data_IF_873217930846
#
_entry.id   IF_873217930846
#
_cell.length_a   1.000
_cell.length_b   1.000
_cell.length_c   1.000
_cell.angle_alpha   90.00
_cell.angle_beta   90.00
_cell.angle_gamma   90.00
#
_symmetry.space_group_name_H-M   'P 1'
#
loop_
_entity.id
_entity.type
_entity.pdbx_description
1 polymer ?
#
# COMPACT_ATOMS: atom_id res chain seq x y z
N UNK A 1 29.68 44.17 4.78
CA UNK A 1 30.24 42.88 4.47
C UNK A 1 29.99 42.06 5.72
N UNK A 2 30.37 42.35 7.27
CA UNK A 2 30.02 40.93 8.34
C UNK A 2 28.86 40.70 8.44
N UNK A 3 27.68 41.34 8.15
CA UNK A 3 25.98 41.21 8.46
C UNK A 3 25.83 40.23 7.07
N UNK A 4 26.31 39.88 6.02
CA UNK A 4 25.84 39.18 4.40
C UNK A 4 26.19 37.96 5.20
N UNK A 5 27.75 37.74 5.50
CA UNK A 5 28.54 36.17 6.22
C UNK A 5 27.61 36.02 7.26
N UNK A 6 27.25 36.60 8.03
CA UNK A 6 26.32 36.18 9.34
C UNK A 6 25.43 35.45 8.96
N UNK A 7 24.45 35.93 7.92
CA UNK A 7 22.94 35.91 7.85
C UNK A 7 23.46 34.17 6.44
N UNK A 8 24.45 34.05 5.86
CA UNK A 8 24.76 33.03 5.02
C UNK A 8 25.03 31.92 5.87
N UNK A 9 25.79 31.97 6.80
CA UNK A 9 26.31 31.18 8.11
C UNK A 9 25.24 30.65 8.91
N UNK A 10 24.03 31.24 9.34
CA UNK A 10 22.78 31.19 10.17
C UNK A 10 21.65 30.14 8.81
N UNK A 11 21.25 30.91 8.14
CA UNK A 11 21.02 29.96 6.52
C UNK A 11 21.59 28.33 6.54
N UNK A 12 23.22 28.06 6.39
CA UNK A 12 23.61 26.66 6.11
C UNK A 12 23.28 26.29 7.44
N UNK A 13 23.28 26.53 8.84
CA UNK A 13 23.01 26.09 10.21
C UNK A 13 22.00 25.64 10.29
N UNK A 14 20.77 26.38 9.53
CA UNK A 14 19.42 25.88 9.39
C UNK A 14 18.91 25.17 8.95
N UNK A 15 19.64 24.81 7.40
CA UNK A 15 19.56 23.70 6.66
C UNK A 15 19.90 22.29 6.85
N UNK A 16 21.24 22.17 7.79
CA UNK A 16 22.09 21.44 8.19
C UNK A 16 20.73 20.94 9.51
N UNK A 17 20.43 21.45 10.16
CA UNK A 17 19.49 21.05 11.21
C UNK A 17 18.37 20.15 10.54
N UNK A 18 18.01 20.59 9.58
CA UNK A 18 16.32 20.64 8.79
C UNK A 18 16.90 19.24 8.09
N UNK A 19 17.88 18.83 7.79
CA UNK A 19 18.36 18.03 6.89
C UNK A 19 18.63 16.71 7.78
N UNK A 20 19.25 17.11 9.22
CA UNK A 20 19.33 15.48 10.22
C UNK A 20 18.38 15.48 10.34
N UNK A 21 17.15 16.71 10.76
CA UNK A 21 15.92 16.14 11.43
C UNK A 21 14.99 15.09 10.40
N UNK A 22 15.33 15.41 8.88
CA UNK A 22 14.46 14.19 8.15
C UNK A 22 14.96 13.35 7.82
N UNK A 23 16.62 13.24 8.07
CA UNK A 23 17.51 11.95 7.87
C UNK A 23 16.71 10.84 9.44
N UNK A 24 16.75 11.26 10.53
CA UNK A 24 16.25 10.75 11.57
C UNK A 24 15.06 10.53 11.73
N UNK A 25 14.15 11.20 11.21
CA UNK A 25 12.55 10.47 11.13
C UNK A 25 12.43 9.41 9.47
N UNK A 26 13.23 9.79 8.85
CA UNK A 26 13.25 8.74 7.33
C UNK A 26 13.79 7.27 7.88
N UNK A 27 15.21 6.82 9.04
CA UNK A 27 15.34 6.06 9.80
C UNK A 27 15.05 5.38 10.52
N UNK A 28 13.99 6.26 11.67
CA UNK A 28 12.74 5.71 12.34
C UNK A 28 11.46 5.30 11.77
N UNK A 29 11.40 5.91 10.50
CA UNK A 29 10.47 5.15 9.46
C UNK A 29 11.00 3.68 9.04
N UNK A 30 12.26 3.69 8.73
CA UNK A 30 12.56 2.36 8.27
C UNK A 30 13.00 1.45 9.39
N UNK A 31 13.16 1.43 10.61
CA UNK A 31 13.73 0.66 11.57
C UNK A 31 12.04 0.05 11.86
N UNK A 32 10.63 0.65 11.88
CA UNK A 32 9.99 0.19 12.08
C UNK A 32 9.49 -0.24 11.26
N UNK A 33 9.67 -0.64 9.90
CA UNK A 33 9.04 -1.12 8.94
C UNK A 33 9.52 -2.63 8.58
N UNK A 34 11.17 -2.14 9.37
CA UNK A 34 11.83 -3.65 9.75
C UNK A 34 11.28 -4.45 10.42
N UNK A 35 10.89 -4.03 11.54
CA UNK A 35 10.76 -4.85 13.10
C UNK A 35 9.06 -5.39 12.55
N UNK A 36 8.55 -4.99 11.19
CA UNK A 36 7.44 -5.75 11.29
C UNK A 36 7.37 -6.75 10.02
N UNK A 37 8.16 -6.46 9.24
CA UNK A 37 8.99 -7.29 8.08
C UNK A 37 7.80 -8.68 7.91
N UNK A 38 8.24 -9.64 9.10
CA UNK A 38 8.03 -11.01 9.00
C UNK A 38 6.78 -11.36 9.20
N UNK A 39 5.66 -10.49 10.39
CA UNK A 39 4.53 -10.04 9.77
C UNK A 39 4.03 -10.24 8.40
N UNK A 40 4.45 -8.90 7.31
CA UNK A 40 4.22 -8.82 6.48
C UNK A 40 4.42 -10.04 5.35
N UNK A 41 5.17 -11.07 5.27
CA UNK A 41 6.02 -12.17 4.52
C UNK A 41 4.69 -13.13 5.36
N UNK A 42 4.79 -13.48 6.67
CA UNK A 42 3.59 -15.10 6.61
C UNK A 42 2.34 -14.39 6.89
N UNK A 43 1.65 -13.22 6.95
CA UNK A 43 0.19 -13.06 6.30
C UNK A 43 0.07 -13.03 4.88
N UNK A 44 1.34 -12.16 3.98
CA UNK A 44 1.13 -12.59 2.48
C UNK A 44 0.84 -13.81 1.78
N UNK A 45 1.68 -14.62 2.47
CA UNK A 45 1.96 -16.28 2.02
C UNK A 45 0.78 -16.78 2.44
N UNK A 46 0.54 -16.62 3.91
CA UNK A 46 -0.85 -17.52 4.31
C UNK A 46 -1.86 -17.00 3.15
N UNK A 47 -2.54 -15.93 2.74
CA UNK A 47 -3.33 -15.51 1.87
C UNK A 47 -3.21 -14.90 0.89
N UNK A 48 -2.07 -15.41 0.05
CA UNK A 48 -1.67 -15.49 -1.57
C UNK A 48 -1.75 -14.02 -2.06
N UNK A 49 -1.17 -13.11 -1.21
CA UNK A 49 -0.72 -11.47 -2.29
C UNK A 49 0.84 -11.37 -1.61
N UNK A 50 0.75 -10.40 -2.43
CA UNK A 50 1.94 -9.66 -2.37
C UNK A 50 2.56 -9.51 -0.98
N UNK A 51 3.27 -9.44 -0.54
CA UNK A 51 4.04 -8.63 1.13
C UNK A 51 4.32 -7.35 0.96
N UNK A 52 4.46 -6.74 -0.38
CA UNK A 52 4.60 -5.28 -0.66
C UNK A 52 3.60 -4.77 -0.74
N UNK A 53 2.30 -4.99 -0.65
CA UNK A 53 0.81 -4.42 -0.89
C UNK A 53 0.12 -4.52 0.25
N UNK A 54 0.92 -5.52 1.87
CA UNK A 54 0.87 -4.82 3.22
C UNK A 54 1.77 -3.71 3.68
N UNK A 55 3.05 -4.17 3.38
CA UNK A 55 3.83 -2.79 3.51
C UNK A 55 3.71 -1.70 3.21
N UNK A 56 2.56 -0.97 1.74
CA UNK A 56 2.62 -0.17 1.51
C UNK A 56 1.34 0.37 1.95
N UNK A 57 0.24 -0.08 2.09
CA UNK A 57 -0.63 -0.15 3.34
C UNK A 57 -0.51 0.38 4.58
N UNK A 58 0.49 -0.27 5.22
CA UNK A 58 1.07 0.19 6.69
C UNK A 58 1.92 1.41 6.76
N UNK A 59 2.36 1.77 5.73
CA UNK A 59 3.02 3.04 5.93
C UNK A 59 2.20 4.34 4.94
N UNK A 60 0.77 3.91 4.33
CA UNK A 60 0.06 4.78 3.98
C UNK A 60 -0.87 4.81 5.46
N UNK A 61 -1.15 3.87 6.20
CA UNK A 61 -2.31 4.47 7.48
C UNK A 61 -1.32 4.90 8.30
N UNK A 62 -0.34 4.48 8.97
CA UNK A 62 0.14 4.54 10.10
C UNK A 62 1.89 5.12 9.84
N UNK A 63 2.11 4.96 8.94
CA UNK A 63 4.18 4.78 8.95
C UNK A 63 4.36 4.19 9.94
N UNK A 64 4.03 2.77 10.07
CA UNK A 64 4.37 1.97 10.60
C UNK A 64 3.92 1.95 12.34
N UNK A 65 3.35 3.37 12.74
CA UNK A 65 3.00 3.20 14.00
C UNK A 65 2.22 2.18 15.03
N UNK A 66 2.61 1.55 15.74
CA UNK A 66 1.26 0.07 16.48
C UNK A 66 -0.21 1.49 16.79
N UNK A 67 0.61 2.39 17.90
CA UNK A 67 -0.57 3.19 18.91
C UNK A 67 -1.15 4.05 18.10
N UNK A 68 -1.08 4.15 16.35
CA UNK A 68 -1.82 5.25 15.75
C UNK A 68 -3.39 5.29 15.96
N UNK A 69 -3.93 6.31 16.28
CA UNK A 69 -5.03 6.49 16.31
C UNK A 69 -5.96 7.64 15.18
N UNK A 70 -6.25 7.75 14.65
CA UNK A 70 -7.07 8.79 13.53
C UNK A 70 -8.24 9.69 14.45
N UNK A 71 -8.35 10.69 13.52
CA UNK A 71 -9.45 11.64 14.69
C UNK A 71 -10.72 11.03 14.12
N UNK A 72 -10.99 9.99 12.98
CA UNK A 72 -11.94 9.26 12.82
C UNK A 72 -12.46 7.66 13.14
N UNK A 73 -11.59 7.67 14.18
CA UNK A 73 -11.55 6.43 15.22
C UNK A 73 -10.97 5.50 14.72
N UNK A 74 -10.27 5.15 13.46
CA UNK A 74 -9.39 4.30 13.35
C UNK A 74 -8.02 3.76 14.06
N UNK A 75 -7.53 2.83 14.12
CA UNK A 75 -6.78 1.99 14.71
C UNK A 75 -5.67 1.09 14.14
N UNK A 76 -4.61 1.55 14.91
CA UNK A 76 -3.22 0.19 14.79
C UNK A 76 -2.71 0.93 13.91
N UNK A 77 -1.92 -0.13 13.10
CA UNK A 77 -0.86 0.40 12.19
C UNK A 77 -1.42 0.30 10.98
N UNK A 78 -2.30 -0.55 11.05
CA UNK A 78 -3.39 -0.79 9.72
C UNK A 78 -4.64 0.13 9.58
N UNK A 79 -4.55 0.89 10.52
CA UNK A 79 -6.00 1.82 10.94
C UNK A 79 -7.54 0.93 10.49
N UNK A 80 -7.54 0.01 11.57
CA UNK A 80 -8.84 -0.14 11.42
C UNK A 80 -10.02 0.50 11.68
N UNK A 81 -10.70 0.72 10.94
CA UNK A 81 -11.92 1.07 11.84
C UNK A 81 -12.96 0.26 12.33
N UNK A 82 -13.37 0.25 13.35
CA UNK A 82 -14.19 -0.43 14.47
C UNK A 82 -15.16 -1.45 13.60
N UNK A 83 -16.03 -1.02 13.32
CA UNK A 83 -17.01 -1.99 12.11
C UNK A 83 -16.20 -3.12 11.25
N UNK A 84 -14.71 -2.68 10.75
CA UNK A 84 -14.31 -3.42 10.23
C UNK A 84 -13.47 -4.38 11.02
N UNK A 85 -12.90 -3.71 12.17
CA UNK A 85 -12.14 -4.25 12.70
C UNK A 85 -13.15 -5.99 13.47
N UNK A 86 -14.21 -5.56 13.78
CA UNK A 86 -15.52 -6.72 14.38
C UNK A 86 -14.99 -7.42 12.79
N UNK A 87 -15.65 -7.43 12.01
CA UNK A 87 -16.03 -7.90 10.65
C UNK A 87 -14.82 -8.79 10.43
N UNK A 88 -13.85 -8.54 10.66
CA UNK A 88 -12.30 -9.70 10.40
C UNK A 88 -11.86 -9.98 11.88
N UNK A 89 -12.68 -10.46 12.92
CA UNK A 89 -12.68 -10.55 14.61
C UNK A 89 -11.19 -10.13 14.83
N UNK A 90 -10.93 -9.29 14.32
CA UNK A 90 -9.80 -8.25 14.90
C UNK A 90 -10.12 -7.75 16.62
N UNK A 91 -9.49 -8.35 17.76
CA UNK A 91 -9.70 -8.07 18.79
C UNK A 91 -8.93 -6.62 19.42
N UNK A 92 -7.45 -6.86 18.97
CA UNK A 92 -6.36 -5.68 18.86
C UNK A 92 -6.13 -5.24 17.93
N UNK A 93 -6.33 -4.00 17.02
CA UNK A 93 -6.09 -3.64 16.69
C UNK A 93 -4.73 -2.95 16.69
N UNK A 94 -4.16 -2.78 17.84
CA UNK A 94 -2.74 -2.05 18.10
C UNK A 94 -1.60 -3.79 18.28
N UNK A 95 -1.83 -4.76 18.05
CA UNK A 95 -1.12 -5.39 17.60
C UNK A 95 -0.99 -6.09 16.45
N UNK A 96 0.53 -5.83 16.21
CA UNK A 96 1.05 -6.28 15.03
C UNK A 96 0.57 -7.18 14.00
N UNK A 97 1.00 -8.30 14.47
CA UNK A 97 0.94 -9.48 13.99
C UNK A 97 -1.07 -9.93 13.60
N UNK A 98 -2.04 -9.11 14.69
CA UNK A 98 -3.34 -9.58 14.20
C UNK A 98 -3.47 -8.85 13.26
N UNK A 99 -3.27 -7.30 13.70
CA UNK A 99 -3.59 -6.08 12.35
C UNK A 99 -3.17 -6.44 11.15
N UNK A 100 -2.50 -7.16 11.01
CA UNK A 100 -1.16 -7.29 9.48
C UNK A 100 -2.15 -8.52 8.92
N UNK A 101 -2.47 -9.28 9.82
CA UNK A 101 -3.48 -11.09 9.14
C UNK A 101 -4.75 -10.54 9.06
N UNK A 102 -5.55 -9.57 9.81
CA UNK A 102 -6.53 -8.83 9.02
C UNK A 102 -6.60 -8.47 8.17
N UNK A 103 -5.52 -6.91 7.64
CA UNK A 103 -5.74 -6.36 6.74
C UNK A 103 -5.36 -7.12 5.73
N UNK A 104 -4.25 -8.01 5.61
CA UNK A 104 -4.50 -9.20 4.24
C UNK A 104 -5.70 -10.13 3.72
N UNK A 105 -5.99 -10.83 4.75
CA UNK A 105 -7.49 -11.50 4.58
C UNK A 105 -8.42 -10.09 3.61
N UNK A 106 -8.54 -9.13 4.73
CA UNK A 106 -9.14 -7.82 4.05
C UNK A 106 -9.17 -7.38 2.42
N UNK A 107 -7.91 -7.14 1.90
CA UNK A 107 -7.04 -6.67 0.97
C UNK A 107 -7.33 -7.86 0.43
N UNK A 108 -7.01 -9.19 -0.01
CA UNK A 108 -7.77 -9.96 -0.37
C UNK A 108 -8.92 -10.32 -1.16
N UNK A 109 -9.67 -10.12 -0.04
CA UNK A 109 -11.49 -9.75 -0.04
C UNK A 109 -11.68 -8.60 -1.21
N UNK A 110 -10.93 -7.56 -0.99
CA UNK A 110 -11.30 -6.12 -1.81
C UNK A 110 -10.93 -6.56 -3.68
N UNK A 111 -9.33 -7.68 -3.08
CA UNK A 111 -8.82 -7.88 -4.61
C UNK A 111 -9.85 -8.91 -5.43
N UNK A 112 -10.73 -9.92 -4.67
CA UNK A 112 -11.66 -10.82 -5.42
C UNK A 112 -12.87 -10.06 -5.88
N UNK A 113 -13.33 -9.08 -4.87
CA UNK A 113 -14.54 -8.41 -5.02
C UNK A 113 -14.29 -7.41 -6.17
N UNK A 114 -12.96 -6.99 -6.78
CA UNK A 114 -13.10 -6.13 -7.67
C UNK A 114 -12.01 -6.39 -9.07
N UNK A 115 -12.17 -8.16 -9.13
CA UNK A 115 -11.60 -8.71 -10.16
C UNK A 115 -10.09 -8.98 -10.46
N UNK A 116 -9.32 -8.83 -9.37
CA UNK A 116 -8.11 -8.05 -9.15
C UNK A 116 -7.34 -6.75 -9.42
N UNK A 117 -8.43 -5.76 -9.81
CA UNK A 117 -8.08 -4.32 -9.59
C UNK A 117 -7.41 -4.30 -8.18
N UNK A 118 -6.43 -3.75 -8.76
CA UNK A 118 -5.61 -3.37 -7.31
C UNK A 118 -5.97 -1.80 -6.83
N UNK A 119 -6.04 -1.23 -8.12
CA UNK A 119 -6.24 0.16 -7.47
C UNK A 119 -7.45 0.83 -7.35
N UNK A 120 -8.68 0.34 -7.20
CA UNK A 120 -9.71 -0.30 -6.48
C UNK A 120 -9.76 -0.81 -5.31
N UNK A 121 -8.95 -1.92 -4.96
CA UNK A 121 -8.34 -2.44 -4.10
C UNK A 121 -7.96 -1.30 -2.71
N UNK A 122 -7.60 -0.41 -3.01
CA UNK A 122 -6.78 0.37 -2.86
C UNK A 122 -7.51 1.16 -2.22
N UNK A 123 -8.54 1.56 -3.01
CA UNK A 123 -9.64 2.91 -3.29
C UNK A 123 -10.20 2.52 -1.87
N UNK A 124 -11.19 0.83 -2.15
CA UNK A 124 -12.40 0.97 -1.56
C UNK A 124 -11.18 0.31 0.14
N UNK A 125 -10.27 0.17 0.10
CA UNK A 125 -9.22 -0.32 1.74
C UNK A 125 -9.60 1.31 2.10
N UNK A 126 -9.06 2.20 1.46
CA UNK A 126 -9.59 4.18 2.17
C UNK A 126 -11.03 4.70 2.04
N UNK A 127 -11.08 4.44 1.36
CA UNK A 127 -12.42 5.22 1.08
C UNK A 127 -14.14 4.31 1.49
N UNK A 128 -13.63 2.84 1.86
CA UNK A 128 -14.93 1.67 1.76
C UNK A 128 -15.25 1.48 0.53
N UNK A 129 -15.57 -0.40 0.86
CA UNK A 129 -16.09 -1.08 -0.64
C UNK A 129 -17.59 -0.12 -0.64
N UNK A 130 -18.45 0.31 -0.20
CA UNK A 130 -19.71 0.66 -0.73
C UNK A 130 -19.21 1.75 -1.36
N UNK A 131 -18.37 2.81 -1.07
CA UNK A 131 -18.13 4.00 -2.29
C UNK A 131 -17.78 3.66 -3.37
N UNK A 132 -16.46 2.48 -3.39
CA UNK A 132 -16.26 2.03 -4.97
C UNK A 132 -17.43 1.39 -5.77
N UNK A 133 -18.20 0.83 -5.12
CA UNK A 133 -19.40 0.35 -5.77
C UNK A 133 -20.22 1.23 -6.21
N UNK A 134 -20.66 2.25 -5.28
CA UNK A 134 -21.62 3.12 -5.89
C UNK A 134 -20.89 4.03 -7.08
N UNK A 135 -19.52 4.29 -6.63
CA UNK A 135 -18.73 5.11 -8.21
C UNK A 135 -18.80 4.72 -9.41
N UNK A 136 -18.40 2.88 -9.34
CA UNK A 136 -18.34 2.07 -10.27
C UNK A 136 -19.43 1.72 -11.04
N UNK A 137 -20.90 1.82 -10.11
CA UNK A 137 -21.69 1.15 -10.87
C UNK A 137 -22.97 2.43 -10.98
N UNK A 138 -22.50 3.60 -10.74
CA UNK A 138 -23.26 4.96 -11.03
C UNK A 138 -25.01 5.19 -9.86
N UNK A 139 -24.16 3.86 -8.55
CA UNK A 139 -25.48 4.26 -7.35
C UNK A 139 -25.33 5.27 -6.84
N UNK A 140 -26.35 5.31 -6.19
CA UNK A 140 -26.28 6.39 -4.49
C UNK A 140 -26.41 5.42 -3.70
N UNK A 141 -25.42 5.43 -2.77
CA UNK A 141 -25.23 5.06 -1.42
C UNK A 141 -25.76 5.31 -0.30
N UNK A 142 -26.73 5.43 0.45
CA UNK A 142 -27.09 5.51 1.94
C UNK A 142 -26.44 5.41 2.97
N UNK A 143 -25.38 5.93 3.63
CA UNK A 143 -25.38 5.17 5.03
C UNK A 143 -26.25 4.94 6.26
N UNK A 144 -25.72 4.52 7.36
CA UNK A 144 -26.61 4.30 8.40
C UNK A 144 -26.87 5.70 9.26
N UNK A 145 -25.52 6.47 9.16
CA UNK A 145 -25.73 8.13 9.70
C UNK A 145 -26.17 8.72 8.67
N UNK A 146 -26.91 8.49 7.81
CA UNK A 146 -27.58 9.79 7.23
C UNK A 146 -26.88 10.21 6.12
N UNK A 147 -25.14 9.95 5.74
CA UNK A 147 -24.44 10.31 5.05
C UNK A 147 -24.66 9.67 3.62
N UNK A 148 -24.60 10.29 2.28
CA UNK A 148 -25.51 9.99 0.94
C UNK A 148 -23.63 10.23 0.48
N UNK A 149 -23.43 9.41 -0.59
CA UNK A 149 -22.17 8.69 -1.18
C UNK A 149 -23.01 8.93 -3.03
N UNK A 150 -22.27 9.33 -3.85
CA UNK A 150 -22.19 9.53 -5.19
C UNK A 150 -24.10 10.01 -5.31
N UNK A 151 -24.39 10.74 -4.43
CA UNK A 151 -26.08 11.77 -4.65
C UNK A 151 -25.87 11.92 -6.49
N UNK A 152 -24.87 12.20 -7.18
CA UNK A 152 -25.30 12.72 -8.47
C UNK A 152 -24.92 11.82 -9.57
N UNK A 153 -25.14 10.30 -8.95
CA UNK A 153 -24.93 9.08 -9.69
C UNK A 153 -23.56 8.71 -10.92
N UNK A 154 -22.74 9.21 -10.42
CA UNK A 154 -21.37 9.33 -11.29
C UNK A 154 -20.93 8.27 -11.53
N UNK A 155 -20.67 8.21 -12.99
CA UNK A 155 -19.64 6.48 -12.80
C UNK A 155 -18.19 6.85 -13.24
N UNK A 156 -17.18 6.24 -12.08
CA UNK A 156 -15.80 7.08 -12.61
C UNK A 156 -14.75 5.71 -12.71
N UNK A 157 -15.72 4.76 -12.90
CA UNK A 157 -14.66 3.41 -12.93
C UNK A 157 -14.44 2.65 -11.49
N UNK A 158 -15.00 3.51 -10.81
CA UNK A 158 -14.29 2.96 -9.35
C UNK A 158 -14.10 3.73 -8.24
N UNK A 159 -12.90 4.45 -9.00
CA UNK A 159 -12.43 5.27 -7.65
C UNK A 159 -13.09 6.56 -7.61
N UNK A 160 -13.61 7.05 -6.04
CA UNK A 160 -14.33 7.99 -5.69
C UNK A 160 -13.58 9.23 -6.26
N UNK A 161 -14.58 10.40 -6.62
CA UNK A 161 -13.68 11.74 -6.93
C UNK A 161 -13.32 12.67 -5.66
N UNK A 162 -12.83 11.92 -4.88
CA UNK A 162 -12.43 12.67 -3.31
C UNK A 162 -10.81 12.43 -3.68
N UNK A 163 -10.54 13.47 -3.22
CA UNK A 163 -9.19 13.66 -3.97
C UNK A 163 -7.96 12.69 -2.62
N UNK A 164 -8.31 13.17 -1.38
CA UNK A 164 -7.66 11.85 -0.29
C UNK A 164 -7.60 10.37 -1.08
N UNK A 165 -8.70 10.01 -1.32
CA UNK A 165 -8.85 8.39 -2.25
C UNK A 165 -7.56 8.43 -3.54
N UNK A 166 -7.94 9.38 -4.44
CA UNK A 166 -7.16 9.76 -5.16
C UNK A 166 -5.60 9.55 -5.37
N UNK A 167 -5.53 10.48 -4.24
CA UNK A 167 -3.85 10.32 -3.93
C UNK A 167 -3.58 9.50 -2.74
N UNK A 168 -4.49 8.74 -2.31
CA UNK A 168 -3.77 7.59 -1.37
C UNK A 168 -3.33 6.34 -3.07
N UNK A 169 -4.31 6.03 -3.99
CA UNK A 169 -3.94 4.99 -5.03
C UNK A 169 -3.28 5.62 -5.41
N UNK A 170 -2.27 6.33 -5.66
CA UNK A 170 -1.93 6.95 -6.71
C UNK A 170 -0.34 6.51 -6.04
N UNK A 171 -0.25 7.22 -4.72
CA UNK A 171 0.80 7.05 -3.56
C UNK A 171 1.38 5.65 -3.79
N UNK A 172 -0.14 4.70 -3.75
CA UNK A 172 0.24 3.46 -3.23
C UNK A 172 1.13 2.37 -4.68
N UNK A 173 0.48 2.74 -5.70
CA UNK A 173 0.87 2.54 -6.79
C UNK A 173 2.15 2.32 -7.21
N UNK A 174 2.35 4.05 -7.05
CA UNK A 174 3.82 4.46 -7.04
C UNK A 174 5.08 3.74 -6.41
N UNK A 175 4.74 3.20 -4.77
CA UNK A 175 5.42 2.75 -4.17
C UNK A 175 5.34 1.27 -4.21
N UNK A 176 4.61 0.98 -4.74
CA UNK A 176 4.90 -0.76 -5.51
C UNK A 176 6.03 -0.64 -6.59
N UNK A 177 5.46 -0.03 -7.42
CA UNK A 177 6.32 0.21 -8.99
C UNK A 177 7.60 0.10 -8.33
N UNK A 178 8.17 1.64 -7.10
CA UNK A 178 9.63 1.92 -7.18
C UNK A 178 10.36 0.72 -6.27
N UNK A 179 9.34 -0.20 -5.60
CA UNK A 179 9.80 -1.44 -5.26
C UNK A 179 10.14 -2.45 -5.72
N UNK A 180 9.85 -3.01 -6.82
CA UNK A 180 10.13 -4.28 -8.00
C UNK A 180 11.11 -3.74 -8.67
N UNK A 181 11.91 -2.26 -8.66
CA UNK A 181 12.71 -1.98 -9.71
C UNK A 181 13.82 -2.05 -8.59
N UNK A 182 14.25 -2.39 -7.16
CA UNK A 182 15.46 -2.25 -6.39
C UNK A 182 15.53 -3.80 -6.51
N UNK A 183 14.85 -4.56 -6.59
CA UNK A 183 15.25 -6.28 -6.73
C UNK A 183 16.62 -6.33 -7.97
N UNK A 184 16.03 -5.73 -8.72
CA UNK A 184 17.38 -6.13 -10.31
C UNK A 184 18.38 -5.66 -10.64
N UNK A 185 18.91 -4.31 -8.95
CA UNK A 185 20.24 -3.08 -8.83
C UNK A 185 20.81 -4.36 -7.99
N UNK A 186 20.81 -5.41 -7.38
CA UNK A 186 21.89 -5.73 -6.16
C UNK A 186 22.49 -7.58 -6.55
N UNK A 187 22.34 -7.90 -7.74
CA UNK A 187 23.51 -8.93 -8.32
C UNK A 187 23.90 -8.27 -8.89
N UNK A 188 25.25 -7.57 -7.91
CA UNK A 188 26.70 -7.11 -8.75
C UNK A 188 27.30 -9.09 -8.78
N UNK A 189 27.55 -9.07 -9.76
CA UNK A 189 28.64 -10.05 -10.12
C UNK A 189 29.59 -10.65 -8.92
N UNK A 190 29.28 -11.29 -8.31
CA UNK A 190 30.57 -12.01 -7.74
C UNK A 190 30.80 -13.18 -8.69
N UNK A 191 32.05 -13.31 -9.26
CA UNK A 191 32.33 -14.13 -9.80
C UNK A 191 33.20 -15.11 -8.98
N UNK A 192 32.76 -16.07 -8.77
CA UNK A 192 32.95 -17.36 -8.12
C UNK A 192 32.78 -18.78 -9.11
N UNK A 193 33.55 -19.14 -9.74
CA UNK A 193 33.87 -20.59 -10.26
C UNK A 193 33.21 -21.51 -9.62
N UNK A 194 32.44 -21.56 -9.79
CA UNK A 194 32.18 -23.18 -9.90
C UNK A 194 30.65 -23.80 -11.04
N UNK A 195 31.11 -24.25 -11.77
CA UNK A 195 30.40 -24.70 -13.04
C UNK A 195 28.89 -25.39 -12.70
N UNK A 196 28.04 -25.26 -12.76
CA UNK A 196 26.77 -25.76 -12.88
C UNK A 196 25.71 -25.01 -14.14
N UNK A 197 25.51 -25.10 -14.96
CA UNK A 197 24.78 -24.60 -16.29
C UNK A 197 23.61 -25.26 -15.64
N UNK A 198 22.50 -24.37 -15.43
CA UNK A 198 21.17 -24.54 -15.14
C UNK A 198 20.12 -23.59 -15.61
N UNK A 199 20.11 -22.51 -16.71
CA UNK A 199 19.68 -21.91 -17.48
C UNK A 199 18.50 -22.28 -17.68
N UNK A 200 17.34 -22.43 -16.59
CA UNK A 200 15.81 -22.51 -16.77
C UNK A 200 14.98 -20.58 -17.08
N UNK A 201 15.01 -20.66 -18.12
CA UNK A 201 14.43 -19.39 -18.87
C UNK A 201 13.11 -19.85 -18.90
N UNK A 202 12.47 -19.00 -17.89
CA UNK A 202 10.61 -19.32 -17.62
C UNK A 202 10.41 -17.76 -18.67
N UNK A 203 10.13 -18.23 -19.91
CA UNK A 203 9.15 -17.62 -20.66
C UNK A 203 7.66 -18.28 -20.31
N UNK A 204 7.31 -17.08 -19.88
CA UNK A 204 5.87 -16.97 -19.22
C UNK A 204 4.64 -16.69 -20.26
N UNK A 205 4.34 -17.41 -21.08
CA UNK A 205 3.20 -17.18 -22.36
C UNK A 205 2.20 -16.74 -21.79
N UNK A 206 1.77 -15.62 -21.11
CA UNK A 206 0.77 -14.97 -21.04
C UNK A 206 0.06 -14.66 -21.77
N UNK A 207 -1.16 -15.60 -22.27
CA UNK A 207 -2.05 -14.94 -23.38
C UNK A 207 -3.38 -13.58 -22.58
N UNK A 208 -2.58 -12.52 -23.10
CA UNK A 208 -3.11 -11.48 -22.45
C UNK A 208 -4.49 -11.24 -23.07
N UNK A 209 -5.40 -12.26 -22.63
CA UNK A 209 -7.03 -11.49 -22.96
C UNK A 209 -7.42 -10.13 -21.99
N UNK A 210 -7.36 -9.18 -22.29
CA UNK A 210 -8.13 -7.77 -21.35
C UNK A 210 -7.62 -7.97 -20.22
N UNK A 211 -5.91 -7.60 -19.97
CA UNK A 211 -5.46 -7.38 -18.97
C UNK A 211 -5.36 -5.15 -19.24
N UNK A 212 -6.30 -4.85 -17.87
CA UNK A 212 -6.12 -3.35 -17.80
C UNK A 212 -4.56 -3.18 -16.96
N UNK A 213 -4.11 -1.89 -17.76
CA UNK A 213 -2.55 -1.74 -16.98
C UNK A 213 -3.08 -1.06 -15.35
N UNK A 214 -1.74 -1.97 -14.65
CA UNK A 214 -2.15 -2.22 -12.98
C UNK A 214 -3.24 -2.98 -12.51
N UNK A 215 -3.42 -4.09 -13.18
CA UNK A 215 -4.08 -5.14 -12.52
C UNK A 215 -3.25 -6.21 -12.04
N UNK A 216 -3.63 -6.97 -10.83
CA UNK A 216 -2.85 -8.29 -10.56
C UNK A 216 -3.87 -9.38 -10.95
N UNK A 217 -2.78 -10.23 -11.54
CA UNK A 217 -3.52 -11.31 -12.00
C UNK A 217 -2.97 -12.58 -11.31
N UNK A 218 -3.97 -13.71 -11.16
CA UNK A 218 -3.91 -14.56 -10.54
C UNK A 218 -3.01 -15.61 -11.37
N UNK A 219 -2.20 -16.53 -11.02
CA UNK A 219 -1.28 -17.95 -11.66
C UNK A 219 -0.70 -18.12 -10.67
N UNK A 220 -1.86 -19.72 -10.66
CA UNK A 220 -1.14 -20.94 -9.54
C UNK A 220 -1.38 -20.72 -8.30
N UNK A 221 -2.33 -19.75 -8.05
CA UNK A 221 -2.54 -19.55 -6.50
C UNK A 221 -2.03 -17.97 -6.48
N UNK A 222 -0.71 -17.46 -6.84
CA UNK A 222 0.15 -16.66 -6.53
C UNK A 222 -0.88 -15.40 -7.67
N UNK A 223 -0.38 -14.03 -6.57
CA UNK A 223 -0.87 -12.93 -7.55
C UNK A 223 0.39 -12.12 -7.93
N UNK A 224 0.27 -12.09 -9.31
CA UNK A 224 1.52 -10.95 -10.40
C UNK A 224 1.12 -9.50 -10.68
N UNK A 225 1.41 -8.41 -10.52
CA UNK A 225 1.61 -7.26 -10.95
C UNK A 225 2.21 -7.39 -12.60
N UNK A 226 0.90 -6.86 -13.26
CA UNK A 226 1.22 -6.46 -14.68
C UNK A 226 1.69 -4.94 -15.07
N UNK A 227 2.90 -4.82 -15.18
CA UNK A 227 3.61 -3.59 -15.48
C UNK A 227 2.94 -3.57 -16.99
N UNK A 228 2.67 -2.26 -17.21
CA UNK A 228 2.55 -2.16 -18.85
C UNK A 228 4.03 -1.18 -19.04
N UNK A 229 4.91 -1.33 -19.56
CA UNK A 229 5.83 -0.70 -20.10
C UNK A 229 5.21 0.37 -21.21
#
# INVERSE_FOLDING_TARGET
MIKKFVHALVLLLLVGISIDAQQRADYSIQQRAQSLEPYFVDSARRYGIDPRILRVLCHLESRFRLNAISPKGARGPMQFMPDTAARYALANPHDPKSAIDAAARYFRDLLSKFDGRIDLAFAAYNAGEGAVEAFRNGRVLRLSNGKVINAGRLVTGGIPPYRETQDYVRLAIDLLRRRGRVTTMSLGRSKTNLGLTTTRDFTIDVTLTEAHPGSLVREKGKWFFIEVQ
#
